data_IF_692872781911
#
_entry.id   IF_692872781911
#
_cell.length_a   1.000
_cell.length_b   1.000
_cell.length_c   1.000
_cell.angle_alpha   90.00
_cell.angle_beta   90.00
_cell.angle_gamma   90.00
#
_symmetry.space_group_name_H-M   'P 1'
#
loop_
_entity.id
_entity.type
_entity.pdbx_description
1 polymer ?
#
# COMPACT_ATOMS: atom_id res chain seq x y z
N UNK A 1 -48.82 -18.99 -35.49
CA UNK A 1 -49.22 -18.49 -34.02
C UNK A 1 -49.39 -17.14 -34.18
N UNK A 2 -50.52 -16.23 -33.82
CA UNK A 2 -50.34 -14.70 -33.21
C UNK A 2 -49.37 -14.61 -32.10
N UNK A 3 -48.72 -13.33 -32.33
CA UNK A 3 -47.79 -12.85 -31.04
C UNK A 3 -48.74 -12.25 -30.50
N UNK A 4 -49.96 -12.65 -28.99
CA UNK A 4 -50.45 -12.15 -28.39
C UNK A 4 -49.27 -11.08 -27.91
N UNK A 5 -50.10 -9.43 -27.82
CA UNK A 5 -49.44 -8.45 -27.37
C UNK A 5 -49.66 -7.77 -25.88
N UNK A 6 -49.11 -7.40 -25.21
CA UNK A 6 -49.39 -6.82 -23.67
C UNK A 6 -50.17 -5.61 -23.89
N UNK A 7 -51.32 -5.85 -22.79
CA UNK A 7 -52.34 -5.24 -23.03
C UNK A 7 -52.30 -3.72 -22.50
N UNK A 8 -50.84 -3.70 -21.71
CA UNK A 8 -50.38 -2.46 -21.13
C UNK A 8 -49.50 -1.33 -21.83
N UNK A 9 -48.44 -2.64 -22.54
CA UNK A 9 -47.83 -1.56 -23.62
C UNK A 9 -47.07 -2.24 -24.33
N UNK A 10 -48.32 -3.20 -25.16
CA UNK A 10 -48.23 -3.33 -26.27
C UNK A 10 -46.77 -4.26 -26.78
N UNK A 11 -45.93 -4.47 -25.98
CA UNK A 11 -45.13 -5.60 -26.51
C UNK A 11 -45.55 -6.64 -26.22
N UNK A 12 -44.69 -7.93 -27.03
CA UNK A 12 -44.95 -9.24 -26.71
C UNK A 12 -45.37 -9.68 -25.22
N UNK A 13 -46.90 -9.86 -25.44
CA UNK A 13 -47.34 -10.68 -23.78
C UNK A 13 -46.38 -12.31 -23.33
N UNK A 14 -46.45 -12.62 -22.76
CA UNK A 14 -45.78 -13.82 -22.06
C UNK A 14 -47.11 -15.04 -21.54
N UNK A 15 -48.25 -14.37 -20.89
CA UNK A 15 -48.94 -15.14 -20.55
C UNK A 15 -50.22 -13.97 -20.01
N UNK A 16 -51.26 -14.61 -19.03
CA UNK A 16 -52.09 -13.81 -18.54
C UNK A 16 -51.55 -13.76 -17.07
N UNK A 17 -51.22 -12.02 -16.44
CA UNK A 17 -50.47 -12.04 -15.22
C UNK A 17 -51.18 -11.09 -14.35
N UNK A 18 -51.82 -11.41 -13.22
CA UNK A 18 -52.67 -10.54 -12.35
C UNK A 18 -54.23 -10.53 -13.03
N UNK A 19 -54.47 -11.44 -13.97
CA UNK A 19 -56.07 -11.48 -14.61
C UNK A 19 -55.90 -10.39 -16.02
N UNK A 20 -54.85 -9.97 -16.25
CA UNK A 20 -54.59 -9.57 -17.84
C UNK A 20 -53.44 -10.22 -18.63
N UNK A 21 -53.49 -9.99 -19.94
CA UNK A 21 -52.83 -10.54 -20.82
C UNK A 21 -51.51 -9.53 -20.68
N UNK A 22 -50.42 -9.73 -20.04
CA UNK A 22 -49.55 -8.88 -20.46
C UNK A 22 -47.65 -9.34 -20.33
N UNK A 23 -47.34 -8.59 -20.63
CA UNK A 23 -45.80 -8.63 -20.45
C UNK A 23 -45.06 -9.14 -19.17
N UNK A 24 -43.69 -9.98 -18.83
CA UNK A 24 -43.08 -10.23 -17.18
C UNK A 24 -42.96 -8.74 -17.16
N UNK A 25 -42.66 -7.95 -17.79
CA UNK A 25 -42.10 -6.65 -16.81
C UNK A 25 -43.49 -5.94 -16.25
N UNK A 26 -44.56 -5.84 -17.52
CA UNK A 26 -45.26 -5.20 -16.83
C UNK A 26 -46.08 -5.75 -14.93
N UNK A 27 -45.74 -7.61 -15.43
CA UNK A 27 -46.79 -8.19 -14.28
C UNK A 27 -45.66 -8.04 -13.20
N UNK A 28 -44.59 -7.71 -13.15
CA UNK A 28 -43.42 -7.57 -11.94
C UNK A 28 -43.73 -6.22 -11.42
N UNK A 29 -44.03 -5.08 -12.56
CA UNK A 29 -44.04 -3.31 -12.20
C UNK A 29 -45.04 -3.94 -11.33
N UNK A 30 -46.27 -4.22 -12.09
CA UNK A 30 -47.55 -4.18 -11.00
C UNK A 30 -47.22 -5.41 -9.24
N UNK A 31 -47.09 -6.37 -9.55
CA UNK A 31 -46.36 -7.03 -8.35
C UNK A 31 -45.54 -5.94 -7.34
N UNK A 32 -44.32 -5.54 -7.47
CA UNK A 32 -43.98 -4.71 -6.45
C UNK A 32 -44.74 -3.55 -6.33
N UNK A 33 -45.29 -2.72 -6.70
CA UNK A 33 -46.37 -1.72 -6.64
C UNK A 33 -47.13 -1.69 -5.52
N UNK A 34 -47.62 -2.78 -5.87
CA UNK A 34 -48.98 -3.50 -5.23
C UNK A 34 -48.64 -4.12 -3.52
N UNK A 35 -47.34 -4.67 -3.62
CA UNK A 35 -46.93 -5.52 -1.98
C UNK A 35 -46.32 -4.58 -1.73
N UNK A 36 -45.26 -3.14 -1.92
CA UNK A 36 -44.85 -2.59 -0.86
C UNK A 36 -45.66 -1.28 -0.53
N UNK A 37 -46.53 -1.33 0.47
CA UNK A 37 -47.09 -0.04 0.56
C UNK A 37 -46.31 1.04 1.65
N UNK A 38 -45.49 0.84 2.49
CA UNK A 38 -44.63 1.47 2.94
C UNK A 38 -43.74 2.48 2.55
N UNK A 39 -43.41 2.06 0.61
CA UNK A 39 -43.47 3.32 -0.28
C UNK A 39 -44.11 3.45 -1.09
N UNK A 40 -44.80 4.47 -0.81
CA UNK A 40 -45.75 4.98 -1.76
C UNK A 40 -44.93 5.49 -2.83
N UNK A 41 -44.77 4.65 -3.96
CA UNK A 41 -44.26 5.46 -5.10
C UNK A 41 -45.02 6.81 -4.87
N UNK A 42 -43.43 7.73 -4.99
CA UNK A 42 -43.98 9.28 -5.14
C UNK A 42 -44.55 9.12 -6.24
N UNK A 43 -45.61 8.91 -6.73
CA UNK A 43 -46.49 9.13 -7.84
C UNK A 43 -46.93 10.63 -8.48
N UNK A 44 -46.09 11.26 -8.41
CA UNK A 44 -46.22 12.68 -8.76
C UNK A 44 -46.40 12.42 -10.33
N UNK A 45 -47.00 12.86 -11.51
CA UNK A 45 -47.06 12.70 -12.55
C UNK A 45 -46.66 14.19 -13.04
N UNK A 46 -45.50 14.44 -13.77
CA UNK A 46 -44.76 15.31 -14.00
C UNK A 46 -45.48 16.14 -15.15
N UNK A 47 -46.00 15.73 -16.21
CA UNK A 47 -46.76 15.97 -17.31
C UNK A 47 -48.50 15.77 -17.90
N UNK A 48 -48.81 15.94 -16.57
CA UNK A 48 -50.19 15.77 -16.39
C UNK A 48 -51.44 14.73 -16.77
N UNK A 49 -52.19 14.30 -16.70
CA UNK A 49 -52.81 13.30 -16.61
C UNK A 49 -53.10 12.01 -17.71
N UNK A 50 -52.46 12.27 -18.97
CA UNK A 50 -52.35 11.24 -19.90
C UNK A 50 -50.71 11.54 -20.35
N UNK A 51 -50.25 10.29 -20.82
CA UNK A 51 -48.63 10.09 -21.41
C UNK A 51 -49.05 8.82 -22.37
N UNK A 52 -48.66 9.45 -23.55
CA UNK A 52 -48.65 8.29 -24.52
C UNK A 52 -47.81 7.50 -24.32
N UNK A 53 -48.54 5.98 -24.25
CA UNK A 53 -47.23 4.52 -24.15
C UNK A 53 -45.82 5.10 -25.70
N UNK A 54 -45.10 5.02 -25.27
CA UNK A 54 -43.99 4.85 -26.82
C UNK A 54 -43.79 3.71 -27.38
N UNK A 55 -43.91 3.74 -28.81
CA UNK A 55 -43.95 2.69 -29.45
C UNK A 55 -42.74 1.62 -29.33
N UNK A 56 -42.63 2.00 -28.39
CA UNK A 56 -41.04 0.79 -27.56
C UNK A 56 -41.72 0.09 -26.36
N UNK A 57 -42.92 0.10 -25.76
CA UNK A 57 -43.27 -0.52 -24.74
C UNK A 57 -42.83 0.38 -23.49
N UNK A 58 -42.44 1.59 -23.26
CA UNK A 58 -41.31 2.06 -22.30
C UNK A 58 -42.99 3.41 -21.49
N UNK A 59 -42.69 3.02 -20.03
CA UNK A 59 -43.87 4.17 -19.63
C UNK A 59 -42.62 4.80 -18.66
N UNK A 60 -42.64 6.78 -19.22
CA UNK A 60 -41.96 7.22 -19.13
C UNK A 60 -42.09 7.62 -16.93
N UNK A 61 -43.54 7.99 -16.80
CA UNK A 61 -44.38 7.56 -15.55
C UNK A 61 -44.73 6.49 -14.80
N UNK A 62 -44.15 6.21 -13.81
CA UNK A 62 -44.63 5.38 -12.89
C UNK A 62 -46.20 4.81 -12.27
N UNK A 63 -47.00 6.38 -12.52
CA UNK A 63 -48.09 6.74 -12.19
C UNK A 63 -49.37 6.18 -13.41
N UNK A 64 -49.04 6.55 -14.62
CA UNK A 64 -49.38 6.47 -15.61
C UNK A 64 -49.46 4.42 -15.99
N UNK A 65 -48.26 4.13 -15.80
CA UNK A 65 -48.30 2.76 -16.12
C UNK A 65 -49.16 2.36 -14.86
N UNK A 66 -49.41 2.56 -13.82
CA UNK A 66 -50.12 1.88 -12.23
C UNK A 66 -51.43 2.01 -12.66
N UNK A 67 -51.82 3.15 -13.63
CA UNK A 67 -53.93 3.55 -13.65
C UNK A 67 -53.46 2.90 -14.81
N UNK A 68 -52.69 2.46 -15.68
CA UNK A 68 -53.51 1.63 -17.03
C UNK A 68 -53.23 0.53 -16.43
N UNK A 69 -52.28 -0.16 -15.87
CA UNK A 69 -52.55 -1.62 -15.18
C UNK A 69 -53.95 -1.90 -14.73
N UNK A 70 -54.36 -0.73 -14.24
CA UNK A 70 -55.99 -0.83 -13.10
C UNK A 70 -56.69 -0.78 -13.97
N UNK A 71 -56.53 0.24 -14.42
CA UNK A 71 -58.36 0.42 -15.74
C UNK A 71 -58.03 -0.90 -16.84
N UNK A 72 -57.06 -1.93 -17.24
CA UNK A 72 -56.72 -3.08 -17.83
C UNK A 72 -57.58 -3.93 -17.01
N UNK A 73 -57.98 -3.98 -15.63
CA UNK A 73 -57.99 -4.97 -15.17
C UNK A 73 -57.37 -5.94 -14.30
N UNK A 74 -55.89 -5.72 -13.97
CA UNK A 74 -55.03 -6.20 -13.34
C UNK A 74 -55.38 -5.98 -11.77
N UNK A 75 -55.40 -7.13 -10.78
CA UNK A 75 -55.61 -7.41 -9.71
C UNK A 75 -55.07 -8.19 -9.06
N UNK A 76 -54.57 -7.43 -7.99
CA UNK A 76 -53.39 -7.87 -7.30
C UNK A 76 -53.66 -9.10 -5.99
N UNK A 77 -54.83 -9.07 -5.98
CA UNK A 77 -55.60 -10.62 -4.71
C UNK A 77 -55.39 -11.78 -5.78
N UNK A 78 -55.63 -11.82 -7.10
CA UNK A 78 -54.60 -12.88 -7.73
C UNK A 78 -53.87 -13.47 -7.82
N UNK A 79 -52.58 -12.85 -7.07
CA UNK A 79 -51.48 -13.19 -6.58
C UNK A 79 -51.73 -14.27 -4.97
N UNK A 80 -50.89 -15.06 -5.73
CA UNK A 80 -50.37 -16.20 -4.29
C UNK A 80 -49.60 -15.55 -3.93
N UNK A 81 -49.08 -15.40 -2.43
CA UNK A 81 -48.30 -15.32 -1.74
C UNK A 81 -47.44 -16.31 -0.95
N UNK A 82 -48.33 -17.24 -0.89
CA UNK A 82 -47.87 -18.10 -0.19
C UNK A 82 -47.19 -19.23 -1.73
N UNK A 83 -46.07 -19.33 -2.65
CA UNK A 83 -45.56 -20.46 -2.88
C UNK A 83 -44.37 -20.83 -1.94
N UNK A 84 -44.31 -22.34 -1.58
CA UNK A 84 -43.22 -22.96 -1.44
C UNK A 84 -41.87 -22.20 -2.11
N UNK A 85 -41.29 -22.43 -1.02
CA UNK A 85 -39.64 -22.06 -1.31
C UNK A 85 -39.15 -23.18 -2.56
N UNK A 86 -38.08 -22.72 -3.20
CA UNK A 86 -37.83 -23.32 -4.60
C UNK A 86 -37.49 -24.48 -3.66
N UNK A 87 -37.52 -25.24 -3.58
CA UNK A 87 -36.86 -26.18 -2.61
C UNK A 87 -34.96 -26.88 -3.21
N UNK A 88 -34.42 -26.16 -3.77
CA UNK A 88 -33.28 -26.33 -4.34
C UNK A 88 -32.01 -25.76 -3.32
N UNK A 89 -32.87 -25.76 -2.32
CA UNK A 89 -31.54 -25.03 -1.53
C UNK A 89 -31.79 -25.87 -0.25
N UNK A 90 -32.04 -27.36 0.02
CA UNK A 90 -32.12 -28.85 0.39
C UNK A 90 -30.85 -29.16 -0.11
N UNK A 91 -29.71 -29.29 0.58
CA UNK A 91 -28.68 -30.47 0.33
C UNK A 91 -28.96 -31.63 0.12
N UNK A 92 -28.84 -32.35 -0.40
CA UNK A 92 -29.41 -34.26 -0.77
C UNK A 92 -29.16 -34.66 0.48
N UNK A 93 -30.56 -35.51 0.13
CA UNK A 93 -30.25 -36.53 1.64
C UNK A 93 -29.96 -37.86 0.69
N UNK A 94 -28.63 -37.51 1.67
CA UNK A 94 -28.06 -39.32 2.11
C UNK A 94 -26.93 -39.16 2.75
N UNK A 95 -27.44 -40.19 3.91
CA UNK A 95 -26.11 -40.28 4.74
C UNK A 95 -25.70 -39.93 5.64
N UNK A 96 -25.99 -39.87 6.93
CA UNK A 96 -25.64 -40.03 8.41
C UNK A 96 -24.31 -39.15 8.52
N UNK A 97 -24.98 -37.77 8.94
CA UNK A 97 -24.24 -36.56 9.86
C UNK A 97 -24.91 -35.93 9.90
N UNK A 98 -24.22 -35.15 11.42
CA UNK A 98 -24.87 -34.21 12.09
C UNK A 98 -25.44 -33.26 11.48
N UNK A 99 -26.39 -32.36 11.89
CA UNK A 99 -27.52 -31.17 11.35
C UNK A 99 -26.25 -30.20 11.28
N UNK A 100 -25.70 -29.80 9.97
CA UNK A 100 -25.05 -28.86 9.54
C UNK A 100 -25.93 -27.60 9.86
N UNK A 101 -24.72 -26.94 11.06
CA UNK A 101 -24.92 -26.08 11.76
C UNK A 101 -24.12 -24.57 10.79
N UNK A 102 -25.13 -24.17 10.49
CA UNK A 102 -24.65 -22.70 9.84
C UNK A 102 -23.69 -22.35 10.67
N UNK A 103 -22.17 -21.64 10.10
CA UNK A 103 -21.16 -22.02 10.96
C UNK A 103 -21.42 -20.42 11.06
N UNK A 104 -21.07 -20.46 13.08
CA UNK A 104 -21.77 -19.17 13.45
C UNK A 104 -20.85 -17.61 13.27
N UNK A 105 -21.50 -17.17 12.25
CA UNK A 105 -20.72 -15.79 12.13
C UNK A 105 -19.88 -14.99 13.57
N UNK A 106 -18.86 -14.77 12.99
CA UNK A 106 -17.68 -14.49 14.23
C UNK A 106 -18.64 -13.73 15.55
N UNK A 107 -19.28 -12.42 14.99
CA UNK A 107 -20.12 -11.75 15.36
C UNK A 107 -21.10 -12.74 16.42
N UNK A 108 -22.10 -13.88 16.15
CA UNK A 108 -22.67 -14.36 16.67
C UNK A 108 -21.61 -15.18 17.43
N UNK A 109 -20.94 -15.65 17.52
CA UNK A 109 -19.80 -17.06 18.33
C UNK A 109 -19.65 -16.08 19.67
N UNK A 110 -19.04 -14.68 19.45
CA UNK A 110 -18.58 -14.06 20.58
C UNK A 110 -19.43 -13.07 20.94
N UNK A 111 -20.89 -13.32 20.39
CA UNK A 111 -21.88 -12.42 21.41
C UNK A 111 -21.74 -10.79 21.35
N UNK A 112 -20.93 -10.38 20.31
CA UNK A 112 -20.79 -8.99 19.83
C UNK A 112 -20.80 -8.50 18.07
N UNK A 113 -21.70 -7.47 17.98
CA UNK A 113 -21.91 -6.93 16.74
C UNK A 113 -20.55 -6.45 15.76
N UNK A 114 -19.96 -6.84 14.45
CA UNK A 114 -18.94 -7.24 13.82
C UNK A 114 -18.11 -5.93 13.88
N UNK A 115 -18.73 -4.79 13.73
CA UNK A 115 -18.20 -3.59 13.84
C UNK A 115 -17.38 -3.27 15.64
N UNK A 116 -17.73 -4.18 16.84
CA UNK A 116 -17.15 -3.98 18.01
C UNK A 116 -16.31 -5.25 17.89
N UNK A 117 -16.23 -6.04 17.30
CA UNK A 117 -15.19 -7.81 17.43
C UNK A 117 -13.78 -6.83 17.19
N UNK A 118 -13.36 -6.22 17.13
CA UNK A 118 -12.09 -5.39 16.96
C UNK A 118 -12.17 -3.93 17.30
N UNK A 119 -12.53 -3.79 18.71
CA UNK A 119 -12.69 -2.92 20.10
C UNK A 119 -12.49 -3.51 20.73
N UNK A 120 -11.17 -3.41 21.27
CA UNK A 120 -10.90 -4.13 23.07
C UNK A 120 -11.82 -4.04 23.93
N UNK A 121 -12.38 -4.72 24.84
CA UNK A 121 -13.59 -4.70 26.06
C UNK A 121 -12.62 -4.52 27.03
N UNK A 122 -11.36 -4.91 27.04
CA UNK A 122 -10.59 -5.02 28.51
C UNK A 122 -9.75 -3.77 27.88
N UNK A 123 -9.79 -2.66 28.21
CA UNK A 123 -9.54 -1.41 29.45
C UNK A 123 -10.39 -0.09 29.09
N UNK A 124 -11.54 0.29 30.39
CA UNK A 124 -11.30 1.70 31.32
C UNK A 124 -10.34 2.16 31.08
N UNK A 125 -8.89 1.82 30.62
CA UNK A 125 -7.82 2.07 31.02
C UNK A 125 -7.38 2.83 29.76
N UNK A 126 -6.81 4.33 29.26
CA UNK A 126 -6.15 5.23 28.90
C UNK A 126 -5.61 4.21 27.34
N UNK A 127 -5.73 4.04 26.26
CA UNK A 127 -5.06 2.93 25.50
C UNK A 127 -3.78 3.30 26.03
N UNK A 128 -3.17 2.03 25.14
CA UNK A 128 -1.77 1.34 25.47
C UNK A 128 -0.70 2.12 25.59
N UNK A 129 -0.37 2.48 26.83
CA UNK A 129 0.83 3.42 27.15
C UNK A 129 1.66 3.31 26.09
N UNK A 130 1.57 4.27 25.57
CA UNK A 130 2.58 4.55 24.05
C UNK A 130 3.86 4.79 24.49
N UNK A 131 5.11 3.97 24.16
CA UNK A 131 6.24 4.34 24.69
C UNK A 131 7.17 5.28 23.87
N UNK A 132 7.32 6.27 23.88
CA UNK A 132 7.75 7.47 23.33
C UNK A 132 9.11 6.86 22.73
N UNK A 133 9.05 6.92 21.86
CA UNK A 133 11.15 7.46 21.10
C UNK A 133 11.74 8.44 21.12
N UNK A 134 12.05 8.82 21.78
CA UNK A 134 12.78 10.19 21.64
C UNK A 134 13.90 10.29 20.42
N UNK A 135 13.76 11.08 19.62
CA UNK A 135 14.85 11.36 18.16
C UNK A 135 15.49 12.91 17.70
N UNK A 136 15.38 13.32 19.64
CA UNK A 136 15.53 14.97 19.29
C UNK A 136 17.30 14.95 19.53
N UNK A 137 18.08 13.91 20.49
CA UNK A 137 19.33 13.51 20.20
C UNK A 137 19.88 13.23 18.73
N UNK A 138 19.18 12.38 18.04
CA UNK A 138 19.63 11.75 16.83
C UNK A 138 19.36 12.77 15.83
N UNK A 139 18.54 13.78 15.55
CA UNK A 139 18.11 15.36 14.48
C UNK A 139 19.47 15.68 15.00
N UNK A 140 19.60 16.39 16.29
CA UNK A 140 20.60 17.24 16.73
C UNK A 140 22.28 16.38 16.23
N UNK A 141 22.56 15.25 16.17
CA UNK A 141 23.61 14.65 15.97
C UNK A 141 23.24 14.70 13.88
N UNK A 142 22.45 14.60 13.14
CA UNK A 142 22.33 14.42 11.87
C UNK A 142 22.39 16.09 11.44
N UNK A 143 21.92 17.28 12.22
CA UNK A 143 22.04 18.80 12.04
C UNK A 143 23.61 19.19 11.88
N UNK A 144 24.46 18.06 13.14
CA UNK A 144 25.95 18.42 13.26
C UNK A 144 26.71 18.45 12.00
N UNK A 145 25.71 17.20 11.54
CA UNK A 145 26.83 16.14 10.46
C UNK A 145 26.76 16.98 8.98
N UNK A 146 25.52 17.62 9.34
CA UNK A 146 24.94 18.51 7.75
C UNK A 146 26.14 19.83 8.05
N UNK A 147 25.75 20.37 8.78
CA UNK A 147 26.14 21.94 9.11
C UNK A 147 28.24 21.46 9.26
N UNK A 148 28.44 20.37 9.37
CA UNK A 148 30.11 20.29 9.15
C UNK A 148 30.24 20.07 7.95
N UNK A 149 29.29 19.32 6.79
CA UNK A 149 30.00 18.95 5.90
C UNK A 149 30.65 17.79 5.65
N UNK A 150 31.25 17.71 4.48
CA UNK A 150 32.24 16.52 4.02
C UNK A 150 33.95 16.88 4.30
N UNK A 151 34.09 16.41 5.00
CA UNK A 151 36.16 16.63 5.50
C UNK A 151 36.65 15.97 4.76
N UNK A 152 36.25 16.25 3.14
CA UNK A 152 37.58 15.15 1.89
C UNK A 152 37.78 16.26 1.08
N UNK A 153 39.21 16.74 1.03
CA UNK A 153 39.20 16.75 -0.60
C UNK A 153 39.05 16.43 -1.68
N UNK A 154 37.82 16.66 -2.37
CA UNK A 154 37.56 16.18 -3.88
C UNK A 154 38.20 17.01 -4.76
N UNK A 155 38.28 16.17 -6.18
CA UNK A 155 39.05 17.34 -6.99
C UNK A 155 38.03 18.31 -7.40
N UNK A 156 38.59 19.13 -8.11
CA UNK A 156 37.66 20.40 -8.46
C UNK A 156 36.98 19.85 -9.53
N UNK A 157 37.28 19.16 -10.38
CA UNK A 157 36.43 18.52 -11.57
C UNK A 157 35.56 17.80 -11.18
N UNK A 158 35.31 16.96 -10.23
CA UNK A 158 34.25 15.77 -9.71
C UNK A 158 33.07 16.36 -10.24
N UNK A 159 32.07 15.53 -10.40
CA UNK A 159 30.88 16.17 -10.55
C UNK A 159 30.16 15.53 -8.87
N UNK A 160 29.03 16.05 -8.91
CA UNK A 160 28.36 15.45 -7.53
C UNK A 160 27.84 14.11 -7.34
N UNK A 161 27.10 13.52 -8.62
CA UNK A 161 27.46 11.83 -8.60
C UNK A 161 28.62 11.21 -8.25
N UNK A 162 30.18 11.29 -8.52
CA UNK A 162 31.44 10.70 -8.53
C UNK A 162 31.88 11.53 -7.13
N UNK A 163 31.48 12.76 -6.38
CA UNK A 163 31.59 13.00 -5.41
C UNK A 163 31.30 12.02 -4.43
N UNK A 164 29.60 11.49 -4.89
CA UNK A 164 28.87 10.32 -3.84
C UNK A 164 29.39 9.11 -3.69
N UNK A 165 29.96 9.00 -5.01
CA UNK A 165 30.41 7.30 -4.98
C UNK A 165 31.68 7.37 -4.51
N UNK A 166 32.71 8.42 -4.03
CA UNK A 166 33.76 7.85 -3.43
C UNK A 166 33.59 8.63 -2.20
N UNK A 167 32.61 9.28 -1.76
CA UNK A 167 32.03 9.23 -0.12
C UNK A 167 31.10 8.04 0.31
N UNK A 168 30.86 7.42 -0.37
CA UNK A 168 29.61 6.01 -0.49
C UNK A 168 30.82 5.02 -0.17
N UNK A 169 31.86 4.82 -1.19
CA UNK A 169 32.64 3.73 -0.79
C UNK A 169 33.74 4.09 0.84
N UNK A 170 33.91 5.33 0.72
CA UNK A 170 34.65 5.78 2.34
C UNK A 170 34.23 5.07 2.81
N UNK A 171 32.34 5.29 3.25
CA UNK A 171 31.92 5.28 4.19
C UNK A 171 31.68 3.41 4.69
N UNK A 172 31.76 2.76 3.83
CA UNK A 172 31.87 1.55 3.85
C UNK A 172 33.15 0.88 4.14
N UNK A 173 34.11 1.24 3.77
CA UNK A 173 35.91 1.07 3.78
C UNK A 173 36.04 1.36 5.59
N UNK A 174 35.17 2.26 6.32
CA UNK A 174 35.58 2.40 7.71
C UNK A 174 34.73 1.65 8.43
N UNK A 175 34.07 1.01 7.78
CA UNK A 175 32.75 -0.06 8.48
C UNK A 175 33.47 -1.70 8.50
N UNK A 176 33.85 -2.68 9.20
CA UNK A 176 33.87 -3.51 9.07
C UNK A 176 33.47 -4.64 8.08
N UNK A 177 34.31 -5.78 7.30
CA UNK A 177 34.07 -6.57 6.07
C UNK A 177 33.09 -7.47 6.77
N UNK A 178 33.76 -7.79 8.34
CA UNK A 178 33.14 -9.29 9.32
C UNK A 178 31.62 -8.35 9.30
N UNK A 179 30.62 -9.43 9.28
CA UNK A 179 29.29 -9.02 9.89
C UNK A 179 28.91 -10.15 10.74
N UNK A 180 28.08 -9.78 11.62
CA UNK A 180 28.05 -10.45 13.23
C UNK A 180 26.63 -10.76 12.92
N UNK A 181 26.39 -12.06 13.22
CA UNK A 181 25.45 -12.78 12.90
C UNK A 181 24.44 -12.70 14.31
N UNK A 182 23.14 -12.11 14.26
CA UNK A 182 22.16 -11.50 15.18
C UNK A 182 21.45 -12.63 14.81
N UNK A 183 20.88 -13.81 16.09
CA UNK A 183 20.15 -14.26 16.24
C UNK A 183 18.87 -14.19 16.90
N UNK A 184 18.72 -12.97 17.58
CA UNK A 184 18.04 -11.94 18.11
C UNK A 184 17.51 -10.48 17.76
N UNK A 185 16.42 -10.01 17.66
CA UNK A 185 16.43 -8.72 17.05
C UNK A 185 15.10 -8.24 17.93
N UNK A 186 15.60 -7.28 18.60
CA UNK A 186 15.15 -6.68 19.92
C UNK A 186 14.61 -4.72 19.77
N UNK A 187 14.34 -4.52 20.40
CA UNK A 187 14.53 -2.93 20.72
C UNK A 187 15.63 -1.87 20.57
N UNK A 188 16.77 -2.76 20.89
CA UNK A 188 18.10 -2.29 20.98
C UNK A 188 18.69 -1.95 20.10
N UNK A 189 18.73 -3.42 18.90
CA UNK A 189 19.36 -3.20 17.63
C UNK A 189 18.47 -2.76 16.33
N UNK A 190 16.97 -2.66 16.80
CA UNK A 190 16.56 -1.96 15.76
C UNK A 190 16.67 -0.13 15.79
N UNK A 191 16.89 0.25 17.42
CA UNK A 191 17.09 1.47 17.71
C UNK A 191 18.73 2.26 17.09
N UNK A 192 19.53 1.42 17.39
CA UNK A 192 20.81 1.07 16.53
C UNK A 192 21.12 1.29 15.12
N UNK A 193 20.04 0.16 14.48
CA UNK A 193 19.91 0.25 12.91
C UNK A 193 19.47 1.76 12.56
N UNK A 194 18.43 2.47 12.99
CA UNK A 194 17.59 3.28 12.93
C UNK A 194 18.73 4.76 13.31
N UNK A 195 19.30 4.87 13.71
CA UNK A 195 20.47 5.21 14.59
C UNK A 195 21.37 5.63 13.44
N UNK A 196 22.24 4.29 12.97
CA UNK A 196 22.67 3.89 11.60
C UNK A 196 22.64 4.81 10.22
N UNK A 197 21.19 4.16 10.07
CA UNK A 197 20.13 4.66 8.93
C UNK A 197 20.64 6.37 8.61
N UNK A 198 19.89 7.21 9.75
CA UNK A 198 19.54 8.41 9.91
C UNK A 198 21.23 8.76 9.60
N UNK A 199 22.15 8.90 10.26
CA UNK A 199 23.43 9.45 10.61
C UNK A 199 24.27 9.03 9.27
N UNK A 200 24.37 8.13 8.89
CA UNK A 200 24.78 7.41 7.27
C UNK A 200 24.09 8.52 5.97
N UNK A 201 22.72 8.69 6.12
CA UNK A 201 21.98 9.26 5.36
C UNK A 201 22.17 11.30 5.12
N UNK A 202 22.55 11.25 6.49
CA UNK A 202 23.16 12.25 6.50
C UNK A 202 24.29 13.13 6.05
N UNK A 203 25.48 11.97 6.63
CA UNK A 203 26.94 11.95 6.09
C UNK A 203 26.96 11.62 4.19
N UNK A 204 26.04 11.02 4.27
CA UNK A 204 26.07 10.35 2.63
C UNK A 204 26.01 12.20 1.38
N UNK A 205 24.47 12.58 2.47
CA UNK A 205 24.56 14.04 1.19
C UNK A 205 25.21 14.64 1.45
N UNK A 206 26.25 14.47 2.78
CA UNK A 206 27.37 16.25 2.59
C UNK A 206 27.97 16.41 1.55
N UNK A 207 27.94 14.99 0.51
CA UNK A 207 29.06 14.60 -0.46
C UNK A 207 28.24 15.35 -2.08
N UNK A 208 26.74 15.49 -1.48
CA UNK A 208 25.59 16.24 -2.45
C UNK A 208 26.15 17.93 -3.03
N UNK A 209 27.00 18.61 -3.82
CA UNK A 209 27.44 20.02 -4.12
C UNK A 209 25.98 20.57 -3.86
N UNK A 210 25.15 20.61 -4.92
CA UNK A 210 23.80 21.16 -4.94
C UNK A 210 22.83 20.80 -4.08
N UNK A 211 22.52 20.01 -2.94
CA UNK A 211 22.13 19.81 -1.70
C UNK A 211 22.52 20.34 -0.93
N UNK A 212 24.02 20.86 -0.81
CA UNK A 212 24.22 21.55 0.20
C UNK A 212 24.56 22.61 0.16
N UNK A 213 24.08 23.19 -1.08
CA UNK A 213 23.31 24.78 -1.40
C UNK A 213 22.36 25.27 -0.49
N UNK A 214 21.39 24.12 -0.42
CA UNK A 214 20.24 24.46 0.81
C UNK A 214 20.18 24.76 1.98
N UNK A 215 19.42 25.15 2.31
CA UNK A 215 19.16 26.21 3.59
C UNK A 215 19.06 24.48 4.47
N UNK A 216 19.54 24.76 5.70
CA UNK A 216 19.99 23.86 6.83
C UNK A 216 18.57 23.03 7.03
N UNK A 217 17.29 23.67 6.99
CA UNK A 217 16.26 23.40 7.56
C UNK A 217 15.69 22.40 6.43
N UNK A 218 15.49 22.69 5.02
CA UNK A 218 15.40 21.97 4.04
C UNK A 218 16.05 20.88 4.24
N UNK A 219 17.57 20.81 4.32
CA UNK A 219 18.04 19.80 4.21
C UNK A 219 17.44 18.95 5.36
N UNK A 220 17.84 19.18 6.68
CA UNK A 220 17.15 18.23 7.55
C UNK A 220 15.72 17.38 7.49
N UNK A 221 14.67 18.45 7.14
CA UNK A 221 13.41 17.53 6.10
C UNK A 221 13.90 16.82 5.41
N UNK A 222 14.64 16.96 4.06
CA UNK A 222 14.58 15.53 3.44
C UNK A 222 15.33 14.63 3.91
N UNK A 223 16.64 14.73 5.02
CA UNK A 223 17.03 13.86 5.60
C UNK A 223 15.70 12.99 6.66
N UNK A 224 15.23 13.60 7.46
CA UNK A 224 13.90 12.89 7.91
C UNK A 224 13.04 12.00 7.01
N UNK A 225 12.81 12.72 5.66
CA UNK A 225 12.03 11.95 5.11
C UNK A 225 12.57 10.87 4.52
N UNK A 226 13.81 10.59 3.77
CA UNK A 226 13.98 9.63 2.80
C UNK A 226 15.39 8.57 3.86
N UNK A 227 15.81 8.42 5.37
CA UNK A 227 16.71 7.70 5.97
C UNK A 227 15.86 6.11 5.78
N UNK A 228 14.66 6.18 6.14
CA UNK A 228 14.36 4.38 5.99
C UNK A 228 14.67 3.73 4.63
N UNK A 229 14.48 4.81 3.91
CA UNK A 229 14.42 4.84 2.29
C UNK A 229 16.04 4.45 1.77
N UNK A 230 17.17 4.77 2.33
CA UNK A 230 18.00 5.12 2.34
C UNK A 230 18.42 3.62 2.53
N UNK A 231 18.31 3.44 4.43
CA UNK A 231 19.05 2.16 4.70
C UNK A 231 18.58 0.99 4.35
N UNK A 232 17.22 0.98 3.96
CA UNK A 232 16.73 0.09 3.25
C UNK A 232 17.15 -0.43 1.94
N UNK A 233 17.34 0.49 0.55
CA UNK A 233 18.21 0.07 -0.11
C UNK A 233 19.86 0.11 -0.10
N UNK A 234 20.24 0.12 0.49
CA UNK A 234 21.93 0.23 1.11
C UNK A 234 21.86 -1.43 1.60
N UNK A 235 21.00 -1.95 2.36
CA UNK A 235 21.56 -2.74 3.02
C UNK A 235 20.86 -4.20 2.16
N UNK A 236 19.89 -4.04 0.96
CA UNK A 236 19.55 -5.11 0.35
C UNK A 236 20.52 -5.21 -0.87
N UNK A 237 20.86 -3.89 -1.60
CA UNK A 237 22.09 -3.41 -2.53
C UNK A 237 23.22 -4.74 -1.33
N UNK A 238 24.02 -4.25 -1.04
CA UNK A 238 24.72 -4.94 0.03
C UNK A 238 24.68 -6.09 0.26
N UNK A 239 23.50 -6.87 0.74
CA UNK A 239 22.68 -8.24 0.69
C UNK A 239 23.26 -9.17 -0.27
N UNK A 240 22.65 -8.70 -1.79
CA UNK A 240 22.67 -8.87 -3.63
C UNK A 240 24.47 -8.80 -3.38
N UNK A 241 25.20 -8.07 -3.06
CA UNK A 241 26.60 -8.02 -3.11
C UNK A 241 27.44 -9.08 -2.42
N UNK A 242 27.05 -9.22 -1.44
CA UNK A 242 27.27 -10.20 -0.09
C UNK A 242 27.18 -11.70 -1.02
N UNK A 243 25.76 -12.04 -1.42
CA UNK A 243 25.32 -13.35 -2.70
C UNK A 243 26.45 -13.12 -3.20
N UNK A 244 26.57 -12.53 -4.22
CA UNK A 244 27.69 -12.74 -5.66
C UNK A 244 28.93 -12.58 -4.97
N UNK A 245 29.24 -12.28 -4.05
CA UNK A 245 30.88 -12.59 -3.52
C UNK A 245 30.73 -14.12 -2.83
N UNK A 246 29.72 -14.86 -2.88
CA UNK A 246 29.53 -16.17 -1.90
C UNK A 246 30.31 -16.11 -0.65
N UNK A 247 29.65 -15.09 0.39
CA UNK A 247 29.77 -14.73 1.61
C UNK A 247 28.68 -15.22 2.58
N UNK A 248 27.53 -15.77 1.60
CA UNK A 248 26.24 -15.96 2.31
C UNK A 248 25.91 -17.35 2.04
N UNK A 249 26.00 -18.16 2.93
CA UNK A 249 25.71 -19.47 3.20
C UNK A 249 24.63 -19.90 3.40
N UNK A 250 23.69 -18.84 2.99
CA UNK A 250 21.99 -19.02 2.76
C UNK A 250 21.41 -17.88 1.76
N UNK A 251 20.49 -18.39 1.57
CA UNK A 251 19.46 -17.27 0.59
C UNK A 251 18.56 -16.69 1.71
N UNK A 252 18.46 -17.03 3.03
CA UNK A 252 17.71 -16.53 4.21
C UNK A 252 18.40 -15.65 4.91
N UNK A 253 19.87 -15.19 4.64
CA UNK A 253 21.42 -14.51 5.55
C UNK A 253 20.73 -13.09 4.71
N UNK A 254 20.43 -11.90 5.38
CA UNK A 254 20.31 -10.23 5.12
C UNK A 254 20.70 -9.44 5.94
N UNK A 255 21.62 -8.49 5.58
CA UNK A 255 21.87 -7.61 6.11
C UNK A 255 20.91 -6.65 6.40
N UNK A 256 21.19 -6.44 7.89
CA UNK A 256 20.41 -5.62 8.70
C UNK A 256 20.93 -3.82 9.20
N UNK A 257 22.87 -4.02 9.67
CA UNK A 257 23.02 -2.87 9.73
C UNK A 257 24.01 -2.73 9.21
N UNK A 258 24.91 -1.96 9.68
CA UNK A 258 26.24 -1.77 8.87
C UNK A 258 27.08 -2.43 9.29
N UNK A 259 27.45 -3.88 10.27
CA UNK A 259 28.43 -4.70 10.77
C UNK A 259 27.84 -6.15 11.07
N UNK A 260 25.90 -5.85 10.43
CA UNK A 260 25.22 -7.20 11.64
C UNK A 260 24.18 -7.59 9.96
N UNK A 261 24.24 -9.34 10.18
CA UNK A 261 23.63 -9.74 9.33
C UNK A 261 21.95 -10.63 10.30
N UNK A 262 21.72 -10.79 9.86
CA UNK A 262 20.17 -12.18 10.46
C UNK A 262 19.53 -13.17 9.56
N UNK A 263 19.17 -14.07 9.95
CA UNK A 263 18.39 -15.13 9.01
C UNK A 263 17.09 -14.50 9.52
N UNK A 264 16.33 -14.37 7.99
CA UNK A 264 14.92 -14.26 8.06
C UNK A 264 13.96 -15.05 8.39
N UNK A 265 14.29 -16.00 8.46
CA UNK A 265 13.41 -17.66 8.64
C UNK A 265 13.48 -17.95 10.23
N UNK A 266 15.22 -18.05 10.59
CA UNK A 266 15.50 -18.25 11.86
C UNK A 266 15.95 -17.38 13.21
N UNK A 267 16.03 -16.32 12.86
CA UNK A 267 15.68 -14.94 13.75
C UNK A 267 14.53 -14.97 14.67
N UNK A 268 14.19 -14.90 16.18
CA UNK A 268 13.77 -14.56 16.44
C UNK A 268 13.58 -13.12 16.74
N UNK A 269 12.31 -12.51 16.88
CA UNK A 269 11.91 -11.34 16.93
C UNK A 269 11.30 -10.57 18.06
N UNK A 270 11.75 -9.83 18.74
CA UNK A 270 11.05 -9.74 19.70
C UNK A 270 10.47 -8.36 19.61
N UNK A 271 8.89 -7.92 19.57
CA UNK A 271 8.03 -7.20 19.02
C UNK A 271 6.87 -6.59 20.20
N UNK A 272 7.57 -7.21 21.55
CA UNK A 272 7.00 -6.64 22.93
C UNK A 272 7.07 -5.34 22.96
N UNK A 273 8.19 -4.67 22.73
CA UNK A 273 8.26 -3.68 22.99
C UNK A 273 7.65 -2.31 22.18
N UNK A 274 7.18 -2.64 21.19
CA UNK A 274 6.55 -1.98 20.18
C UNK A 274 4.89 -2.22 19.88
N UNK A 275 4.73 -3.24 20.45
CA UNK A 275 3.03 -3.93 20.20
C UNK A 275 2.44 -5.10 20.92
N UNK A 276 1.44 -5.27 21.21
CA UNK A 276 0.66 -6.11 22.54
C UNK A 276 0.32 -7.10 22.06
N UNK A 277 0.86 -7.38 20.97
CA UNK A 277 0.46 -8.89 19.59
C UNK A 277 1.76 -9.65 19.91
N UNK A 278 1.26 -10.91 19.49
CA UNK A 278 2.36 -12.10 19.55
C UNK A 278 2.85 -11.88 17.72
N UNK A 279 4.23 -12.24 17.72
CA UNK A 279 5.15 -11.92 16.64
C UNK A 279 4.31 -12.75 15.17
N UNK A 280 3.69 -13.77 15.26
CA UNK A 280 2.95 -14.62 14.38
C UNK A 280 1.55 -13.98 14.19
N UNK A 281 1.11 -12.92 14.95
CA UNK A 281 -0.07 -12.12 14.83
C UNK A 281 0.21 -10.84 14.41
N UNK A 282 1.51 -10.18 14.35
CA UNK A 282 1.83 -9.09 13.42
C UNK A 282 3.27 -9.32 12.42
N UNK A 283 2.92 -11.00 12.15
CA UNK A 283 4.18 -11.58 11.21
C UNK A 283 3.87 -10.79 9.69
N UNK A 284 2.73 -10.28 9.23
CA UNK A 284 1.98 -9.78 7.97
C UNK A 284 2.88 -8.12 7.89
N UNK A 285 3.02 -7.87 9.10
CA UNK A 285 3.41 -5.95 8.88
C UNK A 285 5.24 -5.85 8.90
N UNK A 286 5.70 -7.25 9.00
CA UNK A 286 7.31 -7.53 8.82
C UNK A 286 7.59 -7.40 7.17
N UNK A 287 8.99 -6.58 7.58
CA UNK A 287 9.58 -6.56 6.18
C UNK A 287 10.38 -7.52 5.64
N UNK A 288 10.47 -8.74 6.46
CA UNK A 288 11.38 -9.92 5.79
C UNK A 288 10.59 -11.30 5.55
N UNK A 289 9.06 -11.21 5.69
CA UNK A 289 8.51 -11.89 4.90
C UNK A 289 7.74 -11.75 3.52
N UNK A 290 8.22 -10.63 3.13
CA UNK A 290 7.34 -10.01 1.75
C UNK A 290 8.25 -10.66 0.73
N UNK A 291 7.69 -11.46 -0.10
CA UNK A 291 8.56 -11.69 -1.36
C UNK A 291 9.10 -10.78 -2.27
N UNK A 292 9.06 -9.68 -2.35
CA UNK A 292 9.55 -8.31 -2.99
C UNK A 292 10.49 -8.36 -2.64
N UNK A 293 10.99 -7.94 -1.43
CA UNK A 293 12.78 -7.82 -0.96
C UNK A 293 13.33 -8.83 -1.76
N UNK A 294 13.31 -9.99 -1.76
CA UNK A 294 14.15 -11.55 -2.17
C UNK A 294 13.82 -11.21 -4.02
N UNK A 295 12.65 -10.63 -4.72
CA UNK A 295 12.90 -10.29 -5.58
C UNK A 295 13.76 -9.01 -6.18
N UNK A 296 13.75 -7.78 -5.19
CA UNK A 296 14.69 -7.14 -5.61
C UNK A 296 16.23 -7.05 -5.08
N UNK A 297 17.19 -8.15 -4.25
CA UNK A 297 18.05 -8.45 -4.02
C UNK A 297 18.30 -9.33 -5.15
N UNK A 298 17.65 -10.27 -5.92
CA UNK A 298 17.92 -10.83 -6.86
C UNK A 298 17.95 -10.24 -8.26
N UNK A 299 17.27 -9.04 -8.88
CA UNK A 299 17.34 -8.09 -9.43
C UNK A 299 18.49 -7.34 -9.21
N UNK A 300 18.65 -6.69 -8.03
CA UNK A 300 20.59 -6.26 -7.73
C UNK A 300 21.72 -7.58 -8.33
N UNK A 301 21.12 -8.95 -7.96
CA UNK A 301 22.72 -9.66 -8.12
C UNK A 301 22.94 -9.87 -9.64
N UNK A 302 21.67 -9.36 -10.20
CA UNK A 302 21.53 -9.72 -11.95
C UNK A 302 22.27 -8.15 -12.35
N UNK A 303 22.45 -7.54 -11.72
CA UNK A 303 22.34 -5.81 -12.04
C UNK A 303 23.64 -5.75 -11.85
N UNK A 304 24.62 -6.01 -10.34
CA UNK A 304 25.95 -6.00 -10.08
C UNK A 304 26.30 -4.42 -10.85
N UNK A 305 25.80 -3.18 -9.91
CA UNK A 305 25.67 -2.02 -10.42
C UNK A 305 26.99 -1.46 -10.09
N UNK A 306 27.47 -0.74 -11.09
CA UNK A 306 28.87 0.40 -10.10
C UNK A 306 28.39 1.01 -8.91
N UNK A 307 29.30 1.63 -8.06
CA UNK A 307 28.65 2.25 -7.05
C UNK A 307 27.85 3.66 -7.41
N UNK A 308 28.39 4.19 -9.28
CA UNK A 308 28.03 5.63 -9.56
C UNK A 308 26.76 4.96 -9.79
N UNK A 309 26.61 3.89 -10.40
CA UNK A 309 25.00 3.41 -10.89
C UNK A 309 24.05 3.17 -9.74
N UNK A 310 24.58 2.76 -8.17
CA UNK A 310 23.80 2.66 -7.25
C UNK A 310 23.45 3.70 -6.66
N UNK A 311 24.26 4.94 -6.67
CA UNK A 311 24.39 6.31 -6.11
C UNK A 311 22.90 6.78 -6.92
N UNK A 312 23.19 6.49 -8.33
CA UNK A 312 22.31 6.69 -9.11
C UNK A 312 20.71 6.82 -8.60
N UNK A 313 20.71 5.59 -8.69
CA UNK A 313 19.41 4.57 -8.12
C UNK A 313 18.75 4.87 -6.85
N UNK A 314 20.03 4.77 -5.99
CA UNK A 314 19.51 5.79 -4.42
C UNK A 314 19.23 6.85 -4.39
N UNK A 315 19.58 8.12 -4.92
CA UNK A 315 19.15 9.20 -5.03
C UNK A 315 18.01 9.30 -5.80
N UNK A 316 17.63 8.72 -6.99
CA UNK A 316 16.56 8.64 -7.50
C UNK A 316 15.22 8.02 -6.57
N UNK A 317 15.52 7.00 -5.88
CA UNK A 317 14.20 6.85 -5.40
C UNK A 317 13.85 7.80 -3.99
N UNK A 318 15.29 8.22 -3.56
CA UNK A 318 15.35 9.16 -2.29
C UNK A 318 14.52 10.57 -2.85
N UNK A 319 15.26 10.97 -3.48
CA UNK A 319 14.69 12.64 -4.08
C UNK A 319 12.72 12.28 -4.45
N UNK A 320 12.76 11.39 -5.45
CA UNK A 320 11.18 11.05 -5.28
C UNK A 320 10.47 10.83 -4.20
N UNK A 321 10.82 10.23 -3.23
CA UNK A 321 9.99 10.43 -1.91
C UNK A 321 10.25 11.64 -1.47
N UNK A 322 11.14 12.04 -1.03
CA UNK A 322 11.04 13.31 -0.19
C UNK A 322 10.24 14.52 -1.05
N UNK A 323 9.92 14.30 -2.22
CA UNK A 323 9.20 15.04 -3.55
C UNK A 323 8.36 14.90 -3.03
N UNK A 324 7.59 14.00 -2.72
CA UNK A 324 6.09 13.47 -2.66
C UNK A 324 5.62 13.37 -1.27
N UNK A 325 6.58 13.46 0.03
CA UNK A 325 6.33 13.36 1.36
C UNK A 325 6.40 14.99 1.70
N UNK A 326 7.26 16.01 1.15
CA UNK A 326 7.24 17.18 1.89
C UNK A 326 6.51 18.11 1.18
N UNK A 327 6.21 17.85 -0.03
CA UNK A 327 5.74 18.86 -1.13
C UNK A 327 6.17 20.35 -1.45
N UNK A 328 4.99 21.38 -2.24
CA UNK A 328 5.38 22.76 -2.23
C UNK A 328 6.87 22.96 -2.49
N UNK A 329 7.84 23.86 -2.23
CA UNK A 329 9.43 24.21 -2.85
C UNK A 329 10.06 22.98 -2.99
N UNK A 330 10.19 22.24 -1.84
CA UNK A 330 11.06 21.12 -2.39
C UNK A 330 10.67 20.23 -3.37
N UNK A 331 9.37 19.86 -3.87
CA UNK A 331 8.94 19.22 -4.71
C UNK A 331 10.02 19.68 -6.28
N UNK A 332 9.63 21.40 -6.42
CA UNK A 332 10.58 21.69 -7.21
C UNK A 332 12.40 21.83 -7.10
N UNK A 333 12.83 21.62 -5.96
CA UNK A 333 14.30 21.37 -5.79
C UNK A 333 14.60 19.98 -5.64
N UNK A 334 13.31 18.67 -5.54
CA UNK A 334 14.11 17.43 -5.56
C UNK A 334 14.02 17.13 -7.44
N UNK A 335 13.18 17.73 -7.44
CA UNK A 335 12.85 17.64 -9.45
C UNK A 335 14.23 17.77 -10.27
N UNK A 336 14.82 19.65 -10.09
CA UNK A 336 16.33 19.92 -10.33
C UNK A 336 17.05 19.30 -9.99
N UNK A 337 17.61 18.60 -8.32
CA UNK A 337 18.21 17.86 -8.48
C UNK A 337 18.16 15.99 -8.64
N UNK A 338 17.14 15.67 -9.42
CA UNK A 338 16.71 14.72 -10.09
C UNK A 338 17.17 15.07 -11.83
N UNK A 339 17.16 15.75 -11.89
CA UNK A 339 17.71 16.25 -13.31
C UNK A 339 19.09 16.44 -13.22
N UNK A 340 19.84 16.76 -12.64
CA UNK A 340 21.73 17.03 -12.31
C UNK A 340 21.78 15.96 -12.20
N UNK A 341 21.17 14.71 -10.94
CA UNK A 341 21.95 12.93 -11.41
C UNK A 341 21.60 12.58 -12.71
N UNK A 342 20.69 12.87 -13.30
CA UNK A 342 20.55 11.91 -14.72
C UNK A 342 21.05 12.77 -15.63
N UNK A 343 21.84 13.61 -15.99
CA UNK A 343 22.64 14.23 -16.87
C UNK A 343 24.30 14.30 -16.24
N UNK A 344 24.31 14.26 -15.03
CA UNK A 344 26.21 13.46 -14.39
C UNK A 344 26.01 11.76 -14.81
N UNK A 345 24.71 11.00 -14.58
CA UNK A 345 24.94 9.61 -14.95
C UNK A 345 25.05 9.39 -16.64
N UNK A 346 24.70 10.55 -17.71
CA UNK A 346 24.61 10.38 -19.11
C UNK A 346 25.94 10.01 -18.99
N UNK A 347 27.05 11.87 -18.67
CA UNK A 347 28.16 11.86 -18.65
C UNK A 347 29.50 11.00 -18.23
N UNK A 348 28.51 10.07 -17.71
CA UNK A 348 29.36 8.65 -16.57
C UNK A 348 29.46 7.48 -17.74
N UNK A 349 28.08 7.38 -18.63
CA UNK A 349 28.54 6.61 -18.97
C UNK A 349 29.21 7.16 -20.49
N UNK A 350 28.98 8.48 -20.93
CA UNK A 350 29.72 8.58 -22.15
C UNK A 350 31.06 8.96 -22.36
N UNK A 351 31.52 9.11 -20.89
CA UNK A 351 32.74 9.50 -20.57
C UNK A 351 34.11 8.76 -20.20
N UNK A 352 33.09 7.85 -19.03
CA UNK A 352 33.74 7.41 -17.70
C UNK A 352 34.08 5.94 -18.08
N UNK A 353 32.58 5.24 -18.82
CA UNK A 353 32.21 4.26 -19.69
C UNK A 353 32.50 3.38 -20.80
N UNK A 354 32.55 4.63 -21.55
CA UNK A 354 33.13 4.62 -23.03
C UNK A 354 31.70 3.99 -23.74
N UNK A 355 30.38 4.29 -23.52
CA UNK A 355 29.10 3.11 -23.32
C UNK A 355 27.71 4.06 -23.88
N UNK A 356 28.01 4.70 -24.92
CA UNK A 356 26.63 5.59 -26.00
C UNK A 356 25.40 4.90 -25.66
N UNK A 357 25.17 3.47 -25.80
CA UNK A 357 23.98 2.93 -25.99
C UNK A 357 23.86 2.38 -24.41
N UNK A 358 23.45 2.96 -23.34
CA UNK A 358 23.27 2.55 -22.39
C UNK A 358 21.93 2.31 -21.89
N UNK A 359 20.69 2.33 -23.04
CA UNK A 359 19.19 2.33 -22.41
C UNK A 359 18.68 0.92 -21.74
N UNK A 360 19.31 0.34 -22.46
CA UNK A 360 19.12 -1.35 -21.73
C UNK A 360 19.25 -1.40 -20.30
N UNK A 361 20.42 -0.96 -20.14
CA UNK A 361 21.51 -0.88 -18.99
C UNK A 361 20.66 -0.38 -18.30
N UNK A 362 20.05 1.24 -17.89
CA UNK A 362 18.97 1.64 -17.59
C UNK A 362 17.77 1.17 -17.35
N UNK A 363 17.19 0.29 -18.13
CA UNK A 363 15.80 -0.39 -17.91
C UNK A 363 16.44 -1.02 -16.70
N UNK A 364 17.46 -1.72 -16.34
CA UNK A 364 17.15 -2.57 -15.68
C UNK A 364 17.47 -2.02 -14.17
N UNK A 365 18.35 -0.76 -14.11
CA UNK A 365 18.47 0.10 -13.18
C UNK A 365 16.60 0.58 -12.64
N UNK A 366 15.99 0.99 -13.84
CA UNK A 366 14.85 1.25 -13.13
C UNK A 366 13.78 -0.03 -12.57
N UNK A 367 13.86 -1.27 -13.26
CA UNK A 367 13.40 -2.46 -12.82
C UNK A 367 13.94 -2.49 -10.94
N UNK A 368 14.78 -2.14 -10.99
CA UNK A 368 14.95 -2.62 -9.32
C UNK A 368 14.60 -1.12 -9.01
N UNK A 369 14.47 0.04 -9.29
CA UNK A 369 14.09 0.85 -8.53
C UNK A 369 12.62 1.10 -8.20
N UNK A 370 11.35 0.30 -9.79
CA UNK A 370 10.30 0.21 -9.67
C UNK A 370 9.96 -0.75 -8.14
N UNK A 371 10.46 -2.05 -8.45
CA UNK A 371 10.24 -2.67 -7.35
C UNK A 371 10.55 -2.04 -5.82
N UNK A 372 11.53 -1.78 -5.62
CA UNK A 372 11.83 -0.85 -4.32
C UNK A 372 10.74 0.07 -4.05
N UNK A 373 9.93 1.13 -5.10
CA UNK A 373 9.01 1.84 -4.64
C UNK A 373 7.68 1.04 -4.49
N UNK A 374 7.46 0.16 -5.49
CA UNK A 374 6.40 -0.99 -5.02
C UNK A 374 6.53 -1.26 -3.05
N UNK A 375 7.79 -2.01 -3.10
CA UNK A 375 7.70 -2.29 -1.26
C UNK A 375 7.38 -0.84 -0.47
N UNK A 376 8.01 0.29 -0.68
CA UNK A 376 7.89 1.26 0.09
C UNK A 376 6.69 1.59 0.05
N UNK A 377 5.92 1.80 -1.05
CA UNK A 377 4.57 2.36 -0.75
C UNK A 377 3.53 1.29 -0.05
N UNK A 378 3.95 -0.19 -0.05
CA UNK A 378 2.99 -0.93 0.50
C UNK A 378 3.92 -1.48 2.11
N UNK A 379 4.78 -0.76 2.79
CA UNK A 379 4.94 -0.73 3.90
C UNK A 379 4.55 0.49 4.36
N UNK A 380 4.45 1.99 3.68
CA UNK A 380 3.89 3.04 4.04
C UNK A 380 2.40 2.51 4.36
N UNK A 381 1.45 1.91 3.44
CA UNK A 381 -0.28 1.67 3.77
C UNK A 381 0.00 0.48 4.88
N UNK A 382 0.90 -0.61 5.40
CA UNK A 382 0.98 -1.36 6.30
C UNK A 382 1.05 -0.58 6.92
N UNK A 383 1.87 0.18 7.02
CA UNK A 383 2.22 1.07 8.71
C UNK A 383 0.39 2.43 8.61
N UNK A 384 0.33 2.74 7.77
CA UNK A 384 -1.33 3.21 8.06
C UNK A 384 -1.91 2.19 8.78
N UNK A 385 -2.10 1.16 8.10
CA UNK A 385 -3.35 0.02 9.03
C UNK A 385 -2.75 -0.34 10.30
N UNK A 386 -1.46 -0.37 10.70
CA UNK A 386 -1.18 -0.17 12.00
C UNK A 386 -1.48 0.53 13.45
N UNK A 387 -1.17 1.81 12.36
CA UNK A 387 -1.88 3.17 13.51
C UNK A 387 -3.10 3.01 13.32
N UNK A 388 -3.76 2.71 12.52
CA UNK A 388 -5.26 3.23 12.41
C UNK A 388 -5.86 1.86 13.79
N UNK A 389 -5.49 1.29 13.71
CA UNK A 389 -6.23 -0.23 14.63
C UNK A 389 -5.20 -0.50 15.76
N UNK A 390 -4.31 0.52 15.98
CA UNK A 390 -3.59 0.59 17.32
C UNK A 390 -2.94 -0.37 17.49
N UNK A 391 -1.99 -0.75 16.38
CA UNK A 391 -1.33 -2.36 16.82
C UNK A 391 -0.20 -1.86 17.43
N UNK A 392 0.14 -0.86 16.87
CA UNK A 392 1.33 -0.08 17.87
C UNK A 392 1.23 0.79 18.68
N UNK A 393 2.29 0.42 20.03
CA UNK A 393 2.25 0.74 21.47
C UNK A 393 3.18 1.95 21.43
N UNK A 394 3.43 2.52 20.46
CA UNK A 394 5.13 3.49 20.26
C UNK A 394 4.98 4.70 19.40
N UNK A 395 4.87 5.49 20.06
CA UNK A 395 4.85 6.92 19.48
C UNK A 395 6.85 7.76 19.18
N UNK A 396 6.71 8.86 18.37
CA UNK A 396 7.93 8.83 18.33
C UNK A 396 7.65 10.64 18.47
N UNK A 397 8.46 11.37 19.09
CA UNK A 397 9.03 13.02 19.35
C UNK A 397 8.33 13.36 18.38
N UNK A 398 8.87 12.78 16.80
CA UNK A 398 8.71 13.83 15.58
C UNK A 398 8.15 12.50 14.75
N UNK A 399 6.75 12.56 15.00
CA UNK A 399 5.81 12.18 13.79
C UNK A 399 6.06 11.63 12.36
N UNK A 400 6.64 12.35 11.62
CA UNK A 400 6.86 12.61 10.55
C UNK A 400 8.39 11.40 10.29
N UNK A 401 8.80 11.10 10.84
CA UNK A 401 10.03 10.20 10.85
C UNK A 401 9.31 8.79 10.92
N UNK A 402 8.21 8.56 11.53
CA UNK A 402 7.60 7.42 11.66
C UNK A 402 7.01 6.85 9.93
N UNK A 403 7.34 5.96 9.12
CA UNK A 403 7.50 5.63 8.09
C UNK A 403 5.56 5.29 7.89
N UNK A 404 5.22 6.42 7.07
CA UNK A 404 3.26 5.96 6.94
C UNK A 404 2.70 7.85 7.04
N UNK A 405 3.51 8.38 7.97
CA UNK A 405 3.21 9.62 7.47
C UNK A 405 3.46 10.75 6.51
#
# INVERSE_FOLDING_TARGET
>A
MTLSTCEICGQAAHGNHFGVLSCRACAAFFRRATLNPKKKLNLNCIHGQNLEIHRNGFFSCKKCRMKRCLERGMDASKFQLDRDMISTALVPNNSQTTPKMIPQTLATFIGRPNFLIFCNTLDSSPGPCKSIVDCNHLIDRATEILKNGSWKPFSPEMNSLEKLSVGFENMRILKSTELQYISHMGKDHTLLFWEQDMLNTAEWLTNFSEFNSLPITVQLEVVKSIWQTYGRFEKLAKTAEFRRKKLFQNENLFVVGDEACLDSENTEVDVSWFTNYTWEQVAFMDCFHNDIFRLIVKEFESLNPTTTELNFMLLQICLQQAGKKLKGDVTAVTDYLQEVISDQLHDYYLHNRNMPNYSARLTKMMKVNNLMRQDLRRQTEKTKLAITFDVFSVAFTHPEMMCGN
#
